data_IF_098347116964
#
_entry.id   IF_098347116964
#
_cell.length_a   1.000
_cell.length_b   1.000
_cell.length_c   1.000
_cell.angle_alpha   90.00
_cell.angle_beta   90.00
_cell.angle_gamma   90.00
#
_symmetry.space_group_name_H-M   'P 1'
#
loop_
_entity.id
_entity.type
_entity.pdbx_description
1 polymer ?
#
# COMPACT_ATOMS: atom_id res chain seq x y z
N UNK A 1 -19.02 -0.66 -4.32
CA UNK A 1 -17.46 -0.91 -3.15
C UNK A 1 -16.40 -1.75 -4.08
N UNK A 2 -15.37 -1.27 -3.85
CA UNK A 2 -14.20 -2.58 -4.83
C UNK A 2 -13.14 -2.48 -3.33
N UNK A 3 -12.23 -3.23 -3.61
CA UNK A 3 -10.64 -3.63 -3.36
C UNK A 3 -9.77 -3.70 -3.97
N UNK A 4 -8.72 -2.57 -3.61
CA UNK A 4 -7.73 -2.76 -4.31
C UNK A 4 -6.47 -2.90 -3.77
N UNK A 5 -6.12 -4.06 -4.31
CA UNK A 5 -5.51 -5.09 -4.46
C UNK A 5 -3.62 -4.86 -4.71
N UNK A 6 -3.10 -4.18 -3.61
CA UNK A 6 -1.57 -4.31 -4.82
C UNK A 6 -0.08 -4.81 -3.48
N UNK A 7 0.44 -5.65 -4.92
CA UNK A 7 1.12 -6.75 -3.86
C UNK A 7 2.73 -5.70 -4.04
N UNK A 8 3.14 -5.61 -3.39
CA UNK A 8 4.18 -4.76 -3.07
C UNK A 8 5.76 -5.95 -2.81
N UNK A 9 6.64 -6.52 -3.02
CA UNK A 9 8.09 -6.65 -3.26
C UNK A 9 8.46 -5.49 -2.38
N UNK A 10 9.25 -5.77 -1.38
CA UNK A 10 10.55 -5.01 -0.85
C UNK A 10 11.73 -6.43 -0.76
N UNK A 11 12.63 -5.26 -1.04
CA UNK A 11 14.41 -5.29 -0.62
C UNK A 11 14.83 -4.97 0.25
N UNK A 12 15.12 -5.87 1.28
CA UNK A 12 15.65 -4.91 2.72
C UNK A 12 17.04 -5.61 2.89
N UNK A 13 18.01 -4.58 3.92
CA UNK A 13 19.20 -4.67 3.89
C UNK A 13 19.01 -5.10 5.49
N UNK A 14 19.59 -6.35 5.63
CA UNK A 14 19.03 -6.39 6.95
C UNK A 14 19.94 -6.03 7.80
N UNK A 15 19.25 -4.94 9.05
CA UNK A 15 20.07 -4.31 10.42
C UNK A 15 20.32 -4.77 10.90
N UNK A 16 20.97 -5.09 12.17
CA UNK A 16 21.27 -6.38 13.17
C UNK A 16 20.49 -5.12 14.56
N UNK A 17 20.53 -3.23 14.02
CA UNK A 17 19.81 -2.35 15.21
C UNK A 17 18.49 -2.18 14.67
N UNK A 18 17.69 -3.14 13.60
CA UNK A 18 16.32 -2.39 13.82
C UNK A 18 15.38 -3.35 14.23
N UNK A 19 14.43 -3.55 15.69
CA UNK A 19 14.00 -3.98 15.67
C UNK A 19 13.11 -4.70 14.65
N UNK A 20 12.06 -5.64 14.91
CA UNK A 20 11.37 -6.22 13.29
C UNK A 20 9.82 -5.13 13.79
N UNK A 21 9.68 -4.72 14.95
CA UNK A 21 8.32 -3.89 15.46
C UNK A 21 8.51 -2.72 14.61
N UNK A 22 9.94 -2.03 15.24
CA UNK A 22 9.91 -0.60 13.99
C UNK A 22 10.18 -0.56 13.02
N UNK A 23 10.46 -1.99 12.33
CA UNK A 23 10.50 -2.26 10.93
C UNK A 23 8.80 -1.82 10.41
N UNK A 24 8.15 -2.84 11.40
CA UNK A 24 6.36 -3.08 10.80
C UNK A 24 5.66 -1.85 11.24
N UNK A 25 6.15 -1.75 12.27
CA UNK A 25 5.34 -0.25 12.48
C UNK A 25 5.57 0.95 11.37
N UNK A 26 7.10 1.16 11.02
CA UNK A 26 7.51 1.93 9.43
C UNK A 26 6.70 1.47 8.46
N UNK A 27 6.29 0.21 8.05
CA UNK A 27 5.40 0.03 6.82
C UNK A 27 4.16 0.35 7.12
N UNK A 28 3.58 0.20 8.32
CA UNK A 28 2.10 1.49 8.66
C UNK A 28 2.19 2.50 8.37
N UNK A 29 2.72 3.15 9.07
CA UNK A 29 3.25 4.60 8.98
C UNK A 29 2.86 4.88 7.20
N UNK A 30 3.97 4.35 6.63
CA UNK A 30 4.12 4.57 5.16
C UNK A 30 3.13 4.39 4.09
N UNK A 31 2.43 3.25 4.74
CA UNK A 31 0.86 3.06 3.93
C UNK A 31 -0.20 3.70 4.31
N UNK A 32 -0.43 4.41 5.21
CA UNK A 32 -1.05 4.85 5.69
C UNK A 32 -1.18 6.68 5.32
N UNK A 33 0.49 7.00 5.16
CA UNK A 33 0.60 8.50 4.19
C UNK A 33 0.48 8.09 2.68
N UNK A 34 0.41 7.00 2.05
CA UNK A 34 0.37 6.54 1.04
C UNK A 34 -1.01 7.38 0.16
N UNK A 35 -2.08 6.38 1.59
CA UNK A 35 -3.65 6.73 1.54
C UNK A 35 -3.94 7.65 1.77
N UNK A 36 -3.65 8.89 2.60
CA UNK A 36 -4.14 10.35 2.62
C UNK A 36 -3.39 10.84 1.40
N UNK A 37 -2.11 10.77 1.20
CA UNK A 37 -1.83 11.34 -0.45
C UNK A 37 -3.04 10.93 -1.73
N UNK A 38 -2.99 9.79 -1.93
CA UNK A 38 -4.14 9.61 -2.75
C UNK A 38 -5.47 10.16 -2.61
N UNK A 39 -5.80 10.23 -1.59
CA UNK A 39 -7.10 10.68 -1.11
C UNK A 39 -6.84 12.37 -1.50
N UNK A 40 -6.19 13.09 -0.82
CA UNK A 40 -5.76 14.72 -1.19
C UNK A 40 -5.43 14.56 -2.99
N UNK A 41 -4.83 13.66 -3.87
CA UNK A 41 -5.00 13.92 -4.93
C UNK A 41 -6.12 13.30 -5.96
N UNK A 42 -7.41 12.66 -5.51
CA UNK A 42 -7.88 12.31 -5.90
C UNK A 42 -9.38 12.65 -5.57
N UNK A 43 -10.32 13.79 -6.17
CA UNK A 43 -11.52 14.65 -5.79
C UNK A 43 -12.40 14.00 -6.12
N UNK A 44 -12.62 12.27 -7.88
CA UNK A 44 -13.29 11.78 -8.29
C UNK A 44 -13.70 10.03 -7.51
N UNK A 45 -12.78 10.04 -6.42
CA UNK A 45 -12.65 8.74 -5.80
C UNK A 45 -11.73 9.11 -4.63
N UNK A 46 -12.59 8.22 -3.52
CA UNK A 46 -12.47 7.99 -2.27
C UNK A 46 -11.59 6.58 -2.15
N UNK A 47 -10.47 6.46 -1.32
CA UNK A 47 -10.03 5.64 -0.11
C UNK A 47 -10.77 5.47 0.86
N UNK A 48 -12.35 4.74 0.89
CA UNK A 48 -13.26 4.86 2.18
C UNK A 48 -12.68 4.09 3.26
N UNK A 49 -11.13 3.95 3.76
CA UNK A 49 -10.85 3.41 4.86
C UNK A 49 -10.51 4.82 5.73
N UNK A 50 -11.67 4.95 6.59
CA UNK A 50 -11.58 5.96 7.52
C UNK A 50 -11.88 5.01 8.58
N UNK A 51 -11.32 3.98 9.76
CA UNK A 51 -9.64 4.39 9.91
C UNK A 51 -8.74 3.70 8.91
N UNK A 52 -7.83 3.44 8.95
CA UNK A 52 -6.94 2.67 7.89
C UNK A 52 -6.92 1.10 8.28
N UNK A 53 -7.64 0.75 8.04
CA UNK A 53 -7.64 -1.03 7.56
C UNK A 53 -6.97 -1.49 6.24
N UNK A 54 -5.94 -0.53 5.85
CA UNK A 54 -5.04 -1.11 4.92
C UNK A 54 -4.61 -2.47 6.08
N UNK A 55 -5.02 -3.90 5.50
CA UNK A 55 -4.73 -4.92 5.74
C UNK A 55 -3.56 -5.42 5.23
N UNK A 56 -2.10 -4.69 6.03
CA UNK A 56 -0.97 -5.14 5.68
C UNK A 56 -0.57 -6.73 5.78
N UNK A 57 -0.37 -7.02 5.27
CA UNK A 57 0.47 -8.61 5.57
C UNK A 57 1.69 -8.87 5.06
N UNK A 58 2.45 -8.38 5.86
CA UNK A 58 3.95 -8.58 5.03
C UNK A 58 4.55 -9.96 5.99
N UNK A 59 5.29 -10.64 4.65
CA UNK A 59 5.95 -12.04 4.86
C UNK A 59 6.86 -11.68 4.98
N UNK A 60 8.04 -11.79 6.10
CA UNK A 60 9.36 -11.48 6.30
C UNK A 60 10.04 -12.47 5.21
N UNK A 61 10.17 -13.81 5.04
CA UNK A 61 11.00 -14.23 4.33
C UNK A 61 10.68 -14.14 2.80
N UNK A 62 10.40 -13.39 2.49
CA UNK A 62 9.64 -13.51 0.74
C UNK A 62 10.19 -11.58 0.24
N UNK A 63 9.95 -10.68 1.73
CA UNK A 63 9.66 -9.31 1.78
C UNK A 63 8.95 -8.84 1.33
N UNK A 64 7.58 -9.65 1.22
CA UNK A 64 6.31 -9.05 0.22
C UNK A 64 5.45 -9.00 1.05
N UNK A 65 4.96 -7.30 0.91
CA UNK A 65 4.10 -6.45 1.26
C UNK A 65 2.38 -6.80 0.69
N UNK A 66 1.80 -7.26 0.73
CA UNK A 66 0.30 -6.83 0.51
C UNK A 66 -0.12 -6.01 1.59
N UNK A 67 -0.59 -4.78 0.09
CA UNK A 67 -1.86 -3.96 0.90
C UNK A 67 -2.72 -4.26 -0.01
N UNK A 68 -4.31 -3.22 0.86
CA UNK A 68 -5.24 -3.79 0.25
C UNK A 68 -6.16 -2.42 0.84
N UNK A 69 -6.85 -1.82 -0.20
CA UNK A 69 -7.79 -0.71 0.36
C UNK A 69 -8.73 -0.79 -0.25
N UNK A 70 -9.92 -0.44 0.42
CA UNK A 70 -11.28 -0.41 0.43
C UNK A 70 -10.93 1.26 -0.50
N UNK A 71 -12.02 1.17 -1.42
CA UNK A 71 -11.93 2.27 -2.09
C UNK A 71 -13.36 2.21 -2.97
N UNK A 72 -13.92 3.50 -3.05
CA UNK A 72 -15.50 3.68 -3.79
C UNK A 72 -14.43 4.34 -5.01
N UNK A 73 -14.84 4.24 -6.21
CA UNK A 73 -14.67 5.18 -7.29
C UNK A 73 -16.20 5.17 -8.02
N UNK A 74 -16.61 6.18 -8.59
CA UNK A 74 -17.61 6.58 -9.21
C UNK A 74 -17.33 5.87 -10.90
N UNK A 75 -16.21 6.03 -10.99
CA UNK A 75 -16.11 5.59 -12.85
C UNK A 75 -14.22 4.79 -12.13
N UNK A 76 -14.01 3.79 -12.93
CA UNK A 76 -12.99 2.86 -13.04
C UNK A 76 -11.27 4.09 -13.06
N UNK A 77 -10.70 3.61 -12.11
CA UNK A 77 -9.06 4.55 -12.31
C UNK A 77 -8.67 4.44 -13.25
N UNK A 78 -7.83 5.16 -14.04
CA UNK A 78 -7.53 5.32 -15.45
C UNK A 78 -6.13 5.07 -15.02
N UNK A 79 -4.71 4.55 -16.24
CA UNK A 79 -3.90 4.43 -15.74
C UNK A 79 -3.08 5.47 -14.99
N UNK A 80 -2.92 7.12 -15.35
CA UNK A 80 -2.21 7.75 -14.82
C UNK A 80 -2.67 7.92 -13.40
N UNK A 81 -3.91 7.32 -12.55
CA UNK A 81 -4.16 7.05 -10.74
C UNK A 81 -3.11 5.98 -10.62
N UNK A 82 -3.02 5.30 -11.46
CA UNK A 82 -1.91 3.82 -10.80
C UNK A 82 -1.09 4.23 -10.79
N UNK A 83 -0.43 5.11 -11.70
CA UNK A 83 1.37 5.54 -11.79
C UNK A 83 1.58 6.63 -10.70
N UNK A 84 0.75 7.25 -10.11
CA UNK A 84 0.88 8.19 -9.19
C UNK A 84 0.50 7.34 -8.31
N UNK A 85 -0.46 6.49 -7.61
CA UNK A 85 -0.12 5.39 -6.38
C UNK A 85 1.36 5.03 -6.31
N UNK A 86 1.40 4.35 -7.13
CA UNK A 86 2.92 3.38 -7.19
C UNK A 86 4.12 4.36 -7.18
N UNK A 87 4.17 5.65 -7.64
CA UNK A 87 5.02 6.90 -6.93
C UNK A 87 5.07 6.79 -5.54
N UNK A 88 3.76 7.18 -4.92
CA UNK A 88 3.77 7.18 -3.53
C UNK A 88 4.41 6.13 -2.82
N UNK A 89 3.72 4.85 -3.17
CA UNK A 89 4.20 3.90 -2.70
C UNK A 89 5.62 3.98 -2.98
N UNK A 90 6.60 3.89 -3.55
CA UNK A 90 8.07 4.25 -3.80
C UNK A 90 9.18 5.08 -3.09
N UNK A 91 7.89 6.11 -3.01
CA UNK A 91 8.69 7.44 -1.94
C UNK A 91 8.55 7.10 -0.68
N UNK A 92 7.21 6.92 -0.02
CA UNK A 92 7.12 6.65 1.61
C UNK A 92 7.95 5.13 2.13
N UNK A 93 7.78 4.22 1.44
CA UNK A 93 7.88 2.93 1.65
C UNK A 93 9.92 3.06 1.42
N UNK A 94 10.20 3.53 0.66
CA UNK A 94 12.06 3.88 0.49
C UNK A 94 12.48 4.67 1.80
N UNK A 95 11.57 5.41 2.68
CA UNK A 95 11.96 6.26 3.75
C UNK A 95 12.06 5.29 4.81
N UNK A 96 11.08 3.75 4.88
CA UNK A 96 10.97 3.32 6.03
C UNK A 96 12.66 2.63 6.25
N UNK A 97 12.95 3.03 7.48
CA UNK A 97 14.46 2.30 7.71
C UNK A 97 14.86 0.62 7.49
N UNK A 98 15.96 0.20 6.40
CA UNK A 98 16.23 -1.07 5.80
C UNK A 98 15.18 -1.33 4.67
N UNK A 99 14.85 -0.52 4.31
CA UNK A 99 13.80 -0.88 2.70
C UNK A 99 15.07 -0.47 1.89
N UNK A 100 15.15 -1.15 0.59
CA UNK A 100 16.27 -0.29 -0.13
C UNK A 100 15.99 -0.57 -1.48
N UNK A 101 14.87 -1.39 -1.85
CA UNK A 101 14.41 -1.70 -3.23
C UNK A 101 12.77 -1.92 -2.89
N UNK A 102 11.64 -1.25 -3.71
CA UNK A 102 10.46 -0.71 -3.54
C UNK A 102 9.75 -1.72 -5.05
N UNK A 103 9.23 -2.61 -5.48
CA UNK A 103 8.74 -2.84 -6.48
C UNK A 103 7.08 -3.16 -6.26
N UNK A 104 6.46 -2.25 -6.77
CA UNK A 104 4.96 -2.74 -6.65
C UNK A 104 4.08 -3.83 -7.84
N UNK A 105 4.03 -4.61 -7.77
CA UNK A 105 3.18 -5.91 -8.72
C UNK A 105 2.20 -5.19 -9.21
N UNK A 106 1.07 -6.30 -10.11
CA UNK A 106 0.21 -6.28 -10.69
C UNK A 106 -1.01 -5.70 -9.86
N UNK A 107 -1.51 -4.54 -10.16
CA UNK A 107 -2.59 -4.40 -8.56
C UNK A 107 -3.91 -4.80 -9.52
N UNK A 108 -4.78 -5.04 -8.84
CA UNK A 108 -6.14 -5.01 -9.40
C UNK A 108 -7.27 -4.68 -8.44
N UNK A 109 -8.24 -4.22 -9.50
CA UNK A 109 -9.44 -3.79 -8.25
C UNK A 109 -10.52 -4.99 -8.12
N UNK A 110 -11.07 -5.58 -7.59
CA UNK A 110 -11.98 -6.78 -6.84
C UNK A 110 -13.34 -6.19 -6.36
N UNK A 111 -14.43 -6.73 -6.87
CA UNK A 111 -15.70 -6.23 -6.37
C UNK A 111 -15.59 -6.29 -4.60
N UNK A 112 -16.19 -5.67 -3.88
CA UNK A 112 -16.18 -5.80 -2.36
C UNK A 112 -16.55 -7.01 -1.61
N UNK A 113 -17.54 -7.59 -2.38
CA UNK A 113 -17.59 -9.04 -1.40
C UNK A 113 -16.61 -10.33 -1.48
N UNK A 114 -15.80 -9.84 -2.11
CA UNK A 114 -14.58 -10.73 -1.85
C UNK A 114 -13.93 -10.49 -0.56
N UNK A 115 -14.34 -9.64 0.51
CA UNK A 115 -14.07 -8.98 1.32
C UNK A 115 -14.51 -9.41 2.97
N UNK A 116 -15.10 -10.58 2.93
CA UNK A 116 -15.71 -11.22 3.67
C UNK A 116 -15.59 -12.90 4.31
N UNK A 117 -14.54 -13.06 3.24
CA UNK A 117 -14.57 -14.83 3.30
C UNK A 117 -12.66 -15.09 3.96
#
# INVERSE_FOLDING_TARGET
MQVLFCPIYLTRKPSRKLPREVFQRGLYDAVTSVQEKVDDYSSKGRILCNPPQARIKFHPPSGRLVVKFLVQYDDPPEQPFFGKLFGFFDEELKRVPGVTRVVVGESRLTGAWLWGK
#
